data_IF_851332634286
#
_entry.id   IF_851332634286
#
_cell.length_a   1.000
_cell.length_b   1.000
_cell.length_c   1.000
_cell.angle_alpha   90.00
_cell.angle_beta   90.00
_cell.angle_gamma   90.00
#
_symmetry.space_group_name_H-M   'P 1'
#
loop_
_entity.id
_entity.type
_entity.pdbx_description
1 polymer ?
#
# COMPACT_ATOMS: atom_id res chain seq x y z
N UNK A 1 -11.56 -25.46 -8.91
CA UNK A 1 -11.56 -23.76 -9.10
C UNK A 1 -10.34 -23.20 -8.64
N UNK A 2 -9.45 -23.12 -8.97
CA UNK A 2 -8.32 -22.52 -8.29
C UNK A 2 -8.92 -20.81 -7.49
N UNK A 3 -8.80 -20.67 -6.24
CA UNK A 3 -9.07 -19.47 -5.80
C UNK A 3 -8.34 -18.51 -5.92
N UNK A 4 -8.76 -16.84 -6.46
CA UNK A 4 -7.83 -15.89 -6.90
C UNK A 4 -7.44 -15.16 -5.81
N UNK A 5 -6.28 -15.71 -5.38
CA UNK A 5 -5.55 -14.76 -4.22
C UNK A 5 -5.87 -13.42 -4.32
N UNK A 6 -6.15 -12.43 -3.72
CA UNK A 6 -6.05 -11.01 -3.49
C UNK A 6 -5.33 -10.80 -1.95
N UNK A 7 -4.26 -9.74 -2.70
CA UNK A 7 -2.92 -9.29 -1.90
C UNK A 7 -3.54 -7.86 -1.66
N UNK A 8 -3.31 -7.61 0.07
CA UNK A 8 -3.89 -6.01 0.23
C UNK A 8 -2.48 -5.95 0.73
N UNK A 9 -1.73 -4.94 0.20
CA UNK A 9 -0.63 -4.36 0.76
C UNK A 9 -0.63 -2.86 0.92
N UNK A 10 0.11 -2.57 2.24
CA UNK A 10 0.53 -1.14 2.62
C UNK A 10 2.25 -1.01 2.30
N UNK A 11 2.29 -0.26 1.75
CA UNK A 11 3.78 0.57 1.67
C UNK A 11 4.04 2.01 1.82
N UNK A 12 5.23 2.41 2.17
CA UNK A 12 5.59 3.73 2.30
C UNK A 12 5.26 4.79 3.55
N UNK A 13 5.51 5.54 3.67
CA UNK A 13 5.76 6.58 4.67
C UNK A 13 4.07 7.03 5.10
N UNK A 14 4.05 7.88 6.44
CA UNK A 14 2.73 8.02 6.42
C UNK A 14 3.35 10.22 6.97
N UNK A 15 2.80 10.87 6.52
CA UNK A 15 2.59 12.37 6.82
C UNK A 15 1.52 13.09 7.36
N UNK A 16 1.93 12.80 8.96
CA UNK A 16 0.68 13.85 9.99
C UNK A 16 1.08 15.51 9.69
N UNK A 17 0.08 16.62 9.20
CA UNK A 17 0.24 17.32 9.08
C UNK A 17 0.10 18.46 10.04
N UNK A 18 1.11 19.27 10.62
CA UNK A 18 1.02 20.00 11.88
C UNK A 18 0.42 21.58 11.45
N UNK A 19 0.72 21.83 10.11
CA UNK A 19 0.38 23.03 9.27
C UNK A 19 0.45 22.77 8.07
N UNK A 20 0.25 23.74 7.17
CA UNK A 20 0.39 23.80 5.35
C UNK A 20 1.98 23.53 4.72
N UNK A 21 2.91 23.68 5.89
CA UNK A 21 4.48 23.21 5.30
C UNK A 21 5.03 21.76 6.50
N UNK A 22 4.76 22.06 7.55
CA UNK A 22 5.28 20.94 8.14
C UNK A 22 4.59 19.85 8.53
N UNK A 23 4.72 18.62 8.69
CA UNK A 23 4.59 17.36 8.98
C UNK A 23 5.46 16.33 9.77
N UNK A 24 4.73 15.58 10.78
CA UNK A 24 5.64 14.39 10.79
C UNK A 24 5.14 13.10 10.25
N UNK A 25 6.96 12.50 9.99
CA UNK A 25 6.60 11.34 9.01
C UNK A 25 7.51 10.22 9.77
N UNK A 26 7.49 9.11 9.37
CA UNK A 26 8.29 8.13 9.04
C UNK A 26 9.62 8.03 8.37
N UNK A 27 10.92 7.51 7.92
CA UNK A 27 11.88 7.86 6.94
C UNK A 27 11.24 6.80 6.34
N UNK A 28 10.28 5.68 6.01
CA UNK A 28 10.16 4.48 5.03
C UNK A 28 10.64 5.14 3.71
N UNK A 29 11.38 4.16 2.92
CA UNK A 29 11.66 4.41 1.67
C UNK A 29 10.19 3.69 0.64
N UNK A 30 9.21 3.03 1.01
CA UNK A 30 8.03 2.38 0.46
C UNK A 30 9.07 1.21 -0.60
N UNK A 31 10.46 0.88 -0.71
CA UNK A 31 10.99 -0.13 -1.29
C UNK A 31 10.43 -1.65 -1.43
N UNK A 32 9.94 -2.11 -0.11
CA UNK A 32 9.79 -2.99 0.54
C UNK A 32 8.67 -3.86 0.21
N UNK A 33 7.32 -2.98 0.25
CA UNK A 33 5.81 -3.06 0.35
C UNK A 33 5.84 -3.14 -1.28
N UNK A 34 6.36 -2.52 -1.87
CA UNK A 34 6.24 -2.17 -3.93
C UNK A 34 7.20 -3.37 -4.33
N UNK A 35 8.45 -4.18 -4.17
CA UNK A 35 8.51 -4.92 -4.51
C UNK A 35 8.33 -6.41 -3.74
N UNK A 36 7.22 -6.54 -2.60
CA UNK A 36 6.53 -7.39 -2.59
C UNK A 36 4.85 -7.28 -3.31
N UNK A 37 4.36 -5.99 -3.57
CA UNK A 37 3.06 -5.80 -4.60
C UNK A 37 3.92 -6.16 -5.92
N UNK A 38 5.26 -6.24 -6.98
CA UNK A 38 5.59 -6.30 -8.06
C UNK A 38 5.85 -7.98 -7.66
N UNK A 39 5.78 -8.65 -7.19
CA UNK A 39 6.21 -10.06 -6.87
C UNK A 39 4.93 -10.55 -6.90
N UNK A 40 4.30 -10.53 -6.13
CA UNK A 40 2.28 -11.07 -6.25
C UNK A 40 1.94 -10.63 -7.07
N UNK A 41 2.27 -9.71 -8.05
CA UNK A 41 1.32 -9.51 -9.29
C UNK A 41 2.12 -10.87 -10.25
N UNK A 42 3.39 -10.79 -9.86
CA UNK A 42 4.21 -11.47 -11.10
C UNK A 42 4.13 -13.26 -11.03
N UNK A 43 3.30 -13.39 -9.78
CA UNK A 43 2.57 -14.47 -9.14
C UNK A 43 0.97 -14.75 -9.51
N UNK A 44 0.76 -13.79 -10.40
CA UNK A 44 -0.26 -14.13 -10.72
C UNK A 44 -1.75 -12.90 -9.45
N UNK A 45 -1.44 -12.93 -8.26
CA UNK A 45 -2.44 -12.55 -7.39
C UNK A 45 -2.54 -11.12 -7.77
N UNK A 46 -4.03 -10.87 -7.55
CA UNK A 46 -4.74 -9.56 -7.75
C UNK A 46 -4.05 -8.50 -6.59
N UNK A 47 -3.78 -7.66 -6.89
CA UNK A 47 -3.38 -6.94 -5.53
C UNK A 47 -3.34 -5.51 -5.47
N UNK A 48 -3.54 -4.56 -3.98
CA UNK A 48 -4.05 -3.88 -3.85
C UNK A 48 -2.85 -3.48 -3.28
N UNK A 49 -2.61 -1.87 -3.63
CA UNK A 49 -0.94 -1.49 -3.05
C UNK A 49 -1.87 0.24 -2.53
N UNK A 50 -2.00 -0.07 -0.89
CA UNK A 50 -2.22 1.72 -0.07
C UNK A 50 -0.93 2.10 -0.12
N UNK A 51 -0.20 2.88 -0.65
CA UNK A 51 1.14 3.52 -0.85
C UNK A 51 0.91 4.86 -0.24
N UNK A 52 1.72 5.02 0.74
CA UNK A 52 1.96 6.19 1.66
C UNK A 52 3.14 7.28 0.33
N UNK A 53 3.48 8.44 0.69
CA UNK A 53 4.06 9.47 -0.40
C UNK A 53 5.35 8.66 -0.86
N UNK A 54 5.55 8.20 -1.84
CA UNK A 54 6.87 7.76 -2.27
C UNK A 54 6.84 8.21 -3.73
N UNK A 55 8.46 8.69 -4.38
CA UNK A 55 8.52 8.37 -6.02
C UNK A 55 8.59 7.12 -6.57
N UNK A 56 8.73 6.03 -6.01
CA UNK A 56 8.76 4.63 -6.43
C UNK A 56 7.66 4.10 -7.90
N UNK A 57 7.90 4.31 -9.03
CA UNK A 57 6.96 3.56 -10.18
C UNK A 57 5.87 2.24 -9.54
N UNK A 58 5.30 2.66 -9.85
CA UNK A 58 3.98 1.26 -9.41
C UNK A 58 4.03 0.21 -10.45
N UNK A 59 4.33 -0.65 -9.69
CA UNK A 59 4.12 -2.31 -9.84
C UNK A 59 3.11 -2.33 -11.03
N UNK A 60 3.01 -2.73 -12.60
CA UNK A 60 2.56 -2.95 -13.40
C UNK A 60 1.27 -3.89 -13.24
N UNK A 61 0.53 -4.06 -13.19
CA UNK A 61 -1.01 -4.95 -12.62
C UNK A 61 -1.56 -4.70 -11.22
N UNK A 62 -0.71 -4.11 -10.12
CA UNK A 62 -1.52 -3.48 -9.19
C UNK A 62 -2.45 -2.10 -9.13
N UNK A 63 -3.29 -2.39 -8.67
CA UNK A 63 -4.36 -1.53 -8.13
C UNK A 63 -3.15 -0.67 -7.01
N UNK A 64 -3.51 0.91 -7.38
CA UNK A 64 -2.58 1.52 -5.97
C UNK A 64 -3.64 2.85 -5.71
N UNK A 65 -3.71 2.46 -4.23
CA UNK A 65 -4.26 3.29 -4.19
C UNK A 65 -3.29 4.39 -3.22
N UNK A 66 -3.56 5.51 -3.79
CA UNK A 66 -2.67 6.78 -2.64
C UNK A 66 -3.64 7.58 -1.79
N UNK A 67 -2.30 7.17 -0.38
CA UNK A 67 -2.69 8.04 1.15
C UNK A 67 -1.44 9.02 1.23
N UNK A 68 -2.21 9.66 2.40
CA UNK A 68 -0.47 10.30 2.82
C UNK A 68 -0.70 10.69 4.36
N UNK A 69 -1.47 10.46 4.86
CA UNK A 69 -1.80 10.16 6.46
C UNK A 69 -2.31 8.69 6.41
N UNK A 70 -2.02 8.39 8.34
CA UNK A 70 -2.21 7.08 8.93
C UNK A 70 -3.61 6.95 8.75
N UNK A 71 -4.18 7.80 9.00
CA UNK A 71 -5.58 7.43 9.09
C UNK A 71 -6.36 7.67 7.73
N UNK A 72 -6.04 7.57 6.63
CA UNK A 72 -6.28 7.48 4.93
C UNK A 72 -5.70 5.78 4.79
N UNK A 73 -4.93 5.75 5.12
CA UNK A 73 -4.37 4.38 5.04
C UNK A 73 -5.02 3.32 5.94
N UNK A 74 -5.41 3.65 7.29
CA UNK A 74 -6.18 2.66 8.19
C UNK A 74 -7.20 2.21 7.10
N UNK A 75 -8.24 3.99 6.94
CA UNK A 75 -9.45 3.54 6.22
C UNK A 75 -9.36 3.11 5.15
N UNK A 76 -8.48 3.25 3.66
CA UNK A 76 -8.44 2.63 2.72
C UNK A 76 -7.75 1.45 2.82
N UNK A 77 -7.38 0.08 4.08
CA UNK A 77 -6.98 -0.88 4.18
C UNK A 77 -8.03 -1.80 4.52
N UNK A 78 -9.30 -0.82 5.66
CA UNK A 78 -10.09 -1.63 6.37
C UNK A 78 -11.10 -1.55 5.28
N UNK A 79 -11.62 -0.62 4.53
CA UNK A 79 -12.27 -0.61 3.33
C UNK A 79 -11.77 -1.97 2.76
N UNK A 80 -10.51 -1.99 1.81
CA UNK A 80 -10.49 -3.54 1.05
C UNK A 80 -10.22 -4.79 1.92
N UNK A 81 -10.31 -4.73 3.34
CA UNK A 81 -10.39 -5.77 4.27
C UNK A 81 -10.55 -6.94 3.84
N UNK A 82 -11.83 -6.99 3.63
CA UNK A 82 -13.08 -8.21 3.74
C UNK A 82 -12.85 -8.50 2.30
N UNK A 83 -11.92 -7.97 1.24
CA UNK A 83 -11.97 -8.28 -0.34
C UNK A 83 -10.32 -9.15 0.01
N UNK A 84 -9.51 -8.76 0.71
CA UNK A 84 -8.20 -9.62 0.46
C UNK A 84 -7.96 -11.14 0.97
N UNK A 85 -7.29 -11.89 0.48
CA UNK A 85 -6.95 -13.01 0.68
C UNK A 85 -5.89 -12.96 1.91
N UNK A 86 -5.14 -12.13 1.44
CA UNK A 86 -3.78 -11.72 2.54
C UNK A 86 -3.55 -10.19 2.52
N UNK A 87 -3.02 -10.02 3.83
CA UNK A 87 -2.78 -8.65 4.63
C UNK A 87 -1.23 -8.61 4.59
N UNK A 88 -0.60 -8.04 3.79
CA UNK A 88 0.93 -7.20 4.08
C UNK A 88 1.07 -5.64 4.66
N UNK A 89 1.36 -5.95 6.26
CA UNK A 89 1.35 -4.54 6.72
C UNK A 89 3.20 -4.17 6.46
N UNK A 90 3.46 -3.31 5.52
CA UNK A 90 4.66 -2.75 5.14
C UNK A 90 5.25 -1.57 5.43
N UNK A 91 4.43 -0.60 5.79
CA UNK A 91 4.34 1.03 5.90
C UNK A 91 5.19 1.39 7.32
#
# INVERSE_FOLDING_TARGET
MTTQIRCLISAGPTREWIDPVRFISNPSSGKMGYALAEEAVSRGFEVYLVSGPVSLQPPTGAEVIKVESAQEMQEAMFRLFDQASLVIMAA
#
